data_IF_096343998434
#
_entry.id   IF_096343998434
#
_cell.length_a   1.000
_cell.length_b   1.000
_cell.length_c   1.000
_cell.angle_alpha   90.00
_cell.angle_beta   90.00
_cell.angle_gamma   90.00
#
_symmetry.space_group_name_H-M   'P 1'
#
loop_
_entity.id
_entity.type
_entity.pdbx_description
1 polymer ?
#
# COMPACT_ATOMS: atom_id res chain seq x y z
N UNK A 1 -2.86 -7.63 13.93
CA UNK A 1 -2.63 -6.48 14.18
C UNK A 1 -2.18 -5.60 13.20
N UNK A 2 -3.33 -4.35 13.14
CA UNK A 2 -3.10 -3.65 11.98
C UNK A 2 -1.83 -2.59 12.09
N UNK A 3 -0.30 -3.22 11.46
CA UNK A 3 0.84 -2.40 11.35
C UNK A 3 0.63 -0.88 11.20
N UNK A 4 -0.11 -0.53 10.46
CA UNK A 4 -0.45 0.74 9.78
C UNK A 4 -1.86 1.56 10.45
N UNK A 5 -2.17 1.26 12.06
CA UNK A 5 -3.30 2.00 12.68
C UNK A 5 -2.62 3.12 12.58
N UNK A 6 -1.73 3.60 13.67
CA UNK A 6 -1.52 4.99 13.32
C UNK A 6 -1.44 6.45 12.54
N UNK A 7 -0.75 5.54 10.96
CA UNK A 7 -0.56 5.85 9.89
C UNK A 7 -2.21 6.36 9.29
N UNK A 8 -3.28 5.18 9.47
CA UNK A 8 -4.20 5.92 8.77
C UNK A 8 -5.15 6.76 9.63
N UNK A 9 -4.59 7.14 11.02
CA UNK A 9 -5.40 8.37 11.70
C UNK A 9 -4.65 9.69 11.31
N UNK A 10 -3.52 9.62 11.00
CA UNK A 10 -2.56 10.35 10.63
C UNK A 10 -3.45 10.99 9.23
N UNK A 11 -3.11 10.06 8.30
CA UNK A 11 -3.87 10.29 6.83
C UNK A 11 -5.14 10.67 7.11
N UNK A 12 -5.84 11.28 7.69
CA UNK A 12 -7.29 11.96 7.71
C UNK A 12 -7.23 12.83 6.32
N UNK A 13 -7.94 12.47 5.48
CA UNK A 13 -8.41 13.20 4.23
C UNK A 13 -9.11 14.54 3.89
N UNK A 14 -9.53 14.93 5.47
CA UNK A 14 -9.92 15.95 6.22
C UNK A 14 -9.11 17.00 6.12
N UNK A 15 -7.88 16.35 6.59
CA UNK A 15 -6.99 17.41 7.00
C UNK A 15 -5.82 17.33 5.81
N UNK A 16 -5.00 19.00 5.48
CA UNK A 16 -4.37 19.15 5.00
C UNK A 16 -3.27 18.68 4.69
N UNK A 17 -2.97 17.43 4.90
CA UNK A 17 -1.44 16.35 4.76
C UNK A 17 -1.47 16.12 3.03
N UNK A 18 -2.78 15.96 2.18
CA UNK A 18 -2.22 15.86 0.43
C UNK A 18 -2.80 16.89 -0.18
N UNK A 19 -1.89 17.40 -0.75
CA UNK A 19 -1.86 18.38 -2.13
C UNK A 19 -2.35 17.79 -3.00
N UNK A 20 -3.09 18.13 -3.82
CA UNK A 20 -4.14 17.92 -4.84
C UNK A 20 -3.57 17.12 -5.98
N UNK A 21 -1.93 17.89 -6.04
CA UNK A 21 -1.19 17.17 -7.08
C UNK A 21 -0.21 16.07 -7.00
N UNK A 22 -0.02 15.59 -5.20
CA UNK A 22 0.80 14.54 -4.65
C UNK A 22 -0.42 13.22 -4.22
N UNK A 23 -1.68 14.06 -3.86
CA UNK A 23 -2.89 12.71 -4.47
C UNK A 23 -2.80 12.28 -5.56
N UNK A 24 -3.30 13.37 -6.59
CA UNK A 24 -3.22 12.46 -7.73
C UNK A 24 -1.73 11.69 -8.53
N UNK A 25 -0.53 12.30 -8.20
CA UNK A 25 0.42 10.98 -8.18
C UNK A 25 0.45 9.83 -7.28
N UNK A 26 0.03 9.97 -6.54
CA UNK A 26 -0.03 8.82 -5.56
C UNK A 26 -1.26 7.62 -6.02
N UNK A 27 -2.49 7.92 -6.49
CA UNK A 27 -3.36 7.27 -7.12
C UNK A 27 -2.88 6.58 -8.32
N UNK A 28 -2.22 7.34 -9.77
CA UNK A 28 -1.73 7.22 -10.60
C UNK A 28 -0.31 6.38 -11.21
N UNK A 29 0.22 6.24 -9.57
CA UNK A 29 1.00 5.42 -9.26
C UNK A 29 0.65 4.15 -10.15
N UNK A 30 1.99 3.36 -11.04
CA UNK A 30 1.43 2.63 -11.44
C UNK A 30 2.05 1.32 -10.48
N UNK A 31 1.38 0.19 -10.92
CA UNK A 31 1.53 -0.87 -10.13
C UNK A 31 3.00 -1.56 -10.67
N UNK A 32 3.72 -2.19 -10.10
CA UNK A 32 5.20 -2.98 -10.31
C UNK A 32 4.73 -4.57 -10.75
N UNK A 33 4.32 -4.62 -11.85
CA UNK A 33 4.43 -6.14 -12.29
C UNK A 33 4.70 -7.21 -12.13
N UNK A 34 6.60 -6.78 -11.70
CA UNK A 34 7.67 -7.77 -11.75
C UNK A 34 6.92 -8.07 -9.81
N UNK A 35 7.20 -6.88 -9.00
CA UNK A 35 6.86 -7.11 -8.11
C UNK A 35 5.81 -8.07 -7.28
N UNK A 36 4.45 -7.77 -8.15
CA UNK A 36 3.59 -8.23 -7.72
C UNK A 36 3.60 -9.89 -8.29
N UNK A 37 4.25 -10.81 -9.65
CA UNK A 37 4.54 -11.92 -9.56
C UNK A 37 5.25 -12.29 -8.89
N UNK A 38 6.81 -11.30 -8.27
CA UNK A 38 6.97 -12.25 -7.05
C UNK A 38 6.68 -12.28 -5.77
N UNK A 39 5.48 -11.90 -5.38
CA UNK A 39 4.92 -11.88 -3.72
C UNK A 39 3.79 -12.70 -4.53
N UNK A 40 3.46 -13.47 -5.46
CA UNK A 40 2.47 -14.49 -6.00
C UNK A 40 3.39 -15.43 -5.80
N UNK A 41 4.14 -15.67 -6.16
CA UNK A 41 5.32 -16.82 -6.26
C UNK A 41 5.81 -17.13 -4.57
N UNK A 42 6.30 -15.85 -3.62
CA UNK A 42 6.78 -16.43 -2.91
C UNK A 42 5.36 -17.17 -2.04
N UNK A 43 3.99 -16.07 -2.25
CA UNK A 43 2.64 -16.26 -1.29
C UNK A 43 2.33 -18.07 -1.98
N UNK A 44 2.78 -18.95 -3.15
CA UNK A 44 2.52 -20.17 -3.09
C UNK A 44 3.71 -21.03 -2.48
N UNK A 45 5.40 -20.44 -2.42
CA UNK A 45 5.81 -21.41 -1.61
C UNK A 45 5.39 -20.91 0.02
N UNK A 46 4.81 -20.21 0.58
CA UNK A 46 4.22 -19.79 1.48
C UNK A 46 3.65 -20.57 1.87
N UNK A 47 2.44 -21.14 1.17
CA UNK A 47 1.31 -22.13 1.72
C UNK A 47 1.99 -23.81 1.19
N UNK A 48 2.94 -24.21 0.94
CA UNK A 48 3.92 -25.60 0.70
C UNK A 48 4.66 -25.12 1.84
N UNK A 49 4.95 -24.08 3.18
CA UNK A 49 6.19 -24.60 3.85
C UNK A 49 7.46 -24.45 3.47
N UNK A 50 7.55 -24.16 2.52
CA UNK A 50 8.74 -24.25 1.80
C UNK A 50 9.49 -22.99 1.56
N UNK A 51 9.52 -21.98 1.90
CA UNK A 51 9.85 -20.92 2.51
C UNK A 51 11.18 -20.62 3.01
N UNK A 52 12.09 -20.11 2.48
CA UNK A 52 13.44 -19.55 3.62
C UNK A 52 13.42 -18.68 4.18
N UNK A 53 14.28 -18.60 4.82
CA UNK A 53 14.29 -17.79 5.83
C UNK A 53 14.48 -16.06 5.41
N UNK A 54 15.44 -16.15 3.96
CA UNK A 54 15.51 -14.56 3.31
C UNK A 54 14.61 -14.65 2.46
N UNK A 55 13.87 -15.47 2.00
CA UNK A 55 12.33 -15.35 1.20
C UNK A 55 11.07 -15.12 2.08
N UNK A 56 11.28 -15.76 3.36
CA UNK A 56 9.83 -15.10 3.91
C UNK A 56 10.07 -13.69 4.39
N UNK A 57 11.16 -13.20 4.58
CA UNK A 57 11.78 -11.47 4.74
C UNK A 57 11.20 -10.83 3.90
N UNK A 58 11.35 -11.36 2.26
CA UNK A 58 11.50 -10.45 1.51
C UNK A 58 9.94 -10.41 1.10
N UNK A 59 8.92 -11.69 1.37
CA UNK A 59 7.85 -12.17 1.23
C UNK A 59 6.75 -10.54 2.55
N UNK A 60 7.67 -11.09 4.05
CA UNK A 60 6.82 -9.91 4.18
C UNK A 60 6.80 -8.41 4.41
N UNK A 61 7.94 -7.83 3.55
CA UNK A 61 8.98 -6.61 3.13
C UNK A 61 7.58 -6.02 1.90
N UNK A 62 7.60 -7.52 0.94
CA UNK A 62 6.57 -7.04 -0.03
C UNK A 62 5.27 -7.24 0.35
N UNK A 63 4.77 -7.81 1.04
CA UNK A 63 2.97 -7.34 1.96
C UNK A 63 3.31 -5.99 2.49
N UNK A 64 4.51 -5.76 3.33
CA UNK A 64 4.25 -4.16 4.49
C UNK A 64 4.34 -3.05 3.36
N UNK A 65 4.95 -3.07 2.42
CA UNK A 65 4.85 -2.16 1.73
C UNK A 65 3.82 -2.04 0.77
N UNK A 66 3.12 -3.18 0.34
CA UNK A 66 1.63 -2.92 -0.71
C UNK A 66 1.08 -2.77 0.29
N UNK A 67 0.83 -3.45 1.20
CA UNK A 67 -0.67 -3.14 2.40
C UNK A 67 -0.17 -0.98 2.45
N UNK A 68 1.06 -0.70 2.81
CA UNK A 68 1.41 0.88 3.00
C UNK A 68 0.59 1.65 1.59
N UNK A 69 1.30 1.44 0.47
CA UNK A 69 0.91 1.76 -0.29
C UNK A 69 -0.63 2.03 -0.86
N UNK A 70 -1.34 0.84 -0.62
CA UNK A 70 -2.61 0.86 -0.76
C UNK A 70 -3.44 1.74 0.27
N UNK A 71 -3.06 1.84 1.13
CA UNK A 71 -3.89 2.82 2.50
C UNK A 71 -3.41 4.35 2.06
N UNK A 72 -2.00 4.29 1.35
CA UNK A 72 -2.11 6.16 1.13
C UNK A 72 -3.01 6.18 -0.23
N UNK A 73 -3.17 5.47 -1.37
CA UNK A 73 -3.79 5.48 -2.42
C UNK A 73 -5.00 5.91 -2.06
N UNK A 74 -5.85 4.97 -1.06
CA UNK A 74 -7.16 4.90 -0.77
C UNK A 74 -7.50 6.30 0.12
N UNK A 75 -6.53 6.75 0.78
CA UNK A 75 -6.75 8.06 2.01
C UNK A 75 -6.54 9.17 0.91
N UNK A 76 -5.45 9.14 -0.41
CA UNK A 76 -5.40 10.20 -1.55
C UNK A 76 -6.77 10.39 -2.44
N UNK A 77 -7.16 9.41 -2.85
CA UNK A 77 -8.37 9.13 -3.24
C UNK A 77 -9.70 9.45 -2.39
N UNK A 78 -9.60 9.32 -1.48
CA UNK A 78 -10.98 9.86 -0.14
C UNK A 78 -10.58 11.31 -0.48
N UNK A 79 -9.37 12.37 -0.23
CA UNK A 79 -8.71 13.41 -0.44
C UNK A 79 -9.41 14.19 -1.52
N UNK A 80 -9.55 13.82 -2.96
CA UNK A 80 -9.19 13.91 -4.17
C UNK A 80 -10.94 14.03 -4.38
N UNK A 81 -11.97 12.76 -3.63
CA UNK A 81 -13.05 12.66 -3.62
C UNK A 81 -13.85 14.12 -3.12
N UNK A 82 -13.29 14.54 -1.75
CA UNK A 82 -14.26 15.27 -0.61
C UNK A 82 -13.56 16.68 -1.38
N UNK A 83 -12.63 17.18 -2.03
CA UNK A 83 -12.28 18.24 -2.85
C UNK A 83 -13.82 18.32 -3.84
N UNK A 84 -14.24 17.63 -4.91
CA UNK A 84 -14.88 17.56 -5.55
C UNK A 84 -16.45 17.63 -4.99
N UNK A 85 -16.54 17.56 -3.74
CA UNK A 85 -17.99 17.37 -3.24
C UNK A 85 -17.91 19.04 -2.53
N UNK A 86 -17.12 19.94 -1.95
CA UNK A 86 -16.95 20.87 -1.12
C UNK A 86 -17.30 22.25 -3.06
#
# INVERSE_FOLDING_TARGET
MNAFADLEQVLNPADSIFTVEGARRLVNMPTNPERIARMEELGEKAGEDTLTCAERSEYEALIHSSKLISVLRLKAGAFLQNLKAA
#
